data_IF_778451033110
#
_entry.id   IF_778451033110
#
_cell.length_a   1.000
_cell.length_b   1.000
_cell.length_c   1.000
_cell.angle_alpha   90.00
_cell.angle_beta   90.00
_cell.angle_gamma   90.00
#
_symmetry.space_group_name_H-M   'P 1'
#
loop_
_entity.id
_entity.type
_entity.pdbx_description
1 polymer ?
#
# COMPACT_ATOMS: atom_id res chain seq x y z
N UNK A 1 17.06 -49.20 -2.11
CA UNK A 1 17.90 -48.15 -1.16
C UNK A 1 17.95 -46.73 -1.88
N UNK A 2 17.38 -45.90 -2.13
CA UNK A 2 17.72 -44.87 -3.55
C UNK A 2 17.97 -43.57 -1.99
N UNK A 3 19.04 -42.99 -2.83
CA UNK A 3 19.99 -42.04 -1.84
C UNK A 3 19.59 -40.62 -1.68
N UNK A 4 19.65 -40.62 -0.17
CA UNK A 4 18.95 -39.60 0.25
C UNK A 4 19.36 -38.12 0.03
N UNK A 5 20.50 -38.46 -0.89
CA UNK A 5 21.20 -37.17 -1.27
C UNK A 5 20.74 -36.34 -2.59
N UNK A 6 20.04 -36.92 -3.30
CA UNK A 6 19.84 -36.87 -4.55
C UNK A 6 18.04 -36.20 -4.73
N UNK A 7 17.53 -36.11 -3.72
CA UNK A 7 15.71 -35.69 -3.37
C UNK A 7 16.33 -34.32 -2.46
N UNK A 8 16.90 -34.43 -2.03
CA UNK A 8 17.23 -32.37 -1.35
C UNK A 8 17.90 -31.54 -2.54
N UNK A 9 18.10 -32.31 -3.62
CA UNK A 9 18.84 -31.24 -4.78
C UNK A 9 17.67 -31.04 -5.55
N UNK A 10 16.85 -31.99 -5.90
CA UNK A 10 15.65 -31.52 -6.77
C UNK A 10 14.27 -30.63 -6.00
N UNK A 11 14.26 -30.81 -4.75
CA UNK A 11 13.90 -30.12 -3.94
C UNK A 11 14.03 -28.52 -3.78
N UNK A 12 14.99 -28.24 -3.97
CA UNK A 12 15.90 -26.55 -3.44
C UNK A 12 15.83 -25.75 -4.51
N UNK A 13 15.61 -26.49 -5.89
CA UNK A 13 15.38 -25.68 -6.71
C UNK A 13 13.92 -25.09 -7.86
N UNK A 14 12.69 -25.68 -7.00
CA UNK A 14 11.54 -25.14 -6.97
C UNK A 14 11.17 -24.09 -6.09
N UNK A 15 11.71 -23.10 -5.32
CA UNK A 15 11.33 -22.31 -4.31
C UNK A 15 12.43 -21.11 -5.06
N UNK A 16 12.72 -20.72 -6.20
CA UNK A 16 13.52 -19.54 -6.58
C UNK A 16 12.81 -18.99 -8.48
N UNK A 17 11.62 -19.63 -8.43
CA UNK A 17 11.27 -19.74 -9.83
C UNK A 17 9.98 -19.12 -10.36
N UNK A 18 8.96 -18.67 -8.92
CA UNK A 18 7.74 -18.40 -9.17
C UNK A 18 7.68 -17.16 -8.46
N UNK A 19 7.80 -16.17 -8.74
CA UNK A 19 7.64 -14.89 -8.39
C UNK A 19 6.86 -13.74 -9.07
N UNK A 20 7.66 -13.58 -10.55
CA UNK A 20 7.20 -12.72 -11.28
C UNK A 20 6.43 -13.53 -12.44
N UNK A 21 5.65 -12.49 -13.02
CA UNK A 21 4.65 -12.88 -14.22
C UNK A 21 4.01 -13.82 -13.96
N UNK A 22 2.72 -13.32 -13.17
CA UNK A 22 1.38 -13.25 -13.59
C UNK A 22 0.03 -13.02 -12.83
N UNK A 23 0.42 -11.70 -12.06
CA UNK A 23 -0.82 -11.44 -11.47
C UNK A 23 -2.24 -10.97 -12.52
N UNK A 24 -2.65 -12.11 -12.74
CA UNK A 24 -4.39 -11.65 -12.76
C UNK A 24 -4.64 -12.75 -11.85
N UNK A 25 -5.87 -12.34 -10.82
CA UNK A 25 -6.77 -13.21 -10.36
C UNK A 25 -6.55 -13.70 -9.25
N UNK A 26 -5.21 -13.74 -8.61
CA UNK A 26 -5.25 -13.64 -6.87
C UNK A 26 -5.99 -12.45 -6.11
N UNK A 27 -7.22 -12.91 -5.78
CA UNK A 27 -8.11 -11.65 -4.84
C UNK A 27 -7.00 -11.91 -3.17
N UNK A 28 -6.47 -10.29 -3.37
CA UNK A 28 -5.37 -9.69 -2.31
C UNK A 28 -6.79 -10.03 -0.92
N UNK A 29 -7.75 -10.33 -0.66
CA UNK A 29 -8.60 -10.38 0.29
C UNK A 29 -8.72 -11.75 1.59
N UNK A 30 -7.86 -12.67 0.59
CA UNK A 30 -7.63 -13.88 1.64
C UNK A 30 -6.20 -13.16 2.63
N UNK A 31 -5.20 -12.91 1.88
CA UNK A 31 -4.07 -12.67 2.53
C UNK A 31 -3.95 -11.43 2.88
N UNK A 32 -5.06 -10.16 2.99
CA UNK A 32 -5.08 -9.53 4.16
C UNK A 32 -5.70 -9.32 5.20
N UNK A 33 -6.86 -10.68 4.90
CA UNK A 33 -7.94 -11.36 6.12
C UNK A 33 -7.46 -11.70 7.04
N UNK A 34 -6.02 -12.58 7.34
CA UNK A 34 -5.44 -13.23 7.77
C UNK A 34 -4.62 -12.42 8.96
N UNK A 35 -4.24 -11.76 8.57
CA UNK A 35 -3.37 -10.84 9.38
C UNK A 35 -4.18 -9.45 10.45
N UNK A 36 -5.46 -9.88 10.23
CA UNK A 36 -6.76 -9.11 10.25
C UNK A 36 -7.13 -9.14 11.87
N UNK A 37 -6.38 -9.89 12.85
CA UNK A 37 -6.70 -10.52 14.10
C UNK A 37 -5.70 -9.94 14.84
N UNK A 38 -5.53 -8.47 15.21
CA UNK A 38 -5.97 -7.83 16.28
C UNK A 38 -6.59 -6.29 16.18
N UNK A 39 -8.34 -6.82 16.58
CA UNK A 39 -9.18 -5.84 16.72
C UNK A 39 -8.89 -4.94 18.10
N UNK A 40 -7.98 -3.58 18.24
CA UNK A 40 -7.95 -3.04 18.91
C UNK A 40 -8.52 -1.62 19.62
N UNK A 41 -9.80 -1.97 19.22
CA UNK A 41 -11.36 -2.18 19.36
C UNK A 41 -11.94 -0.88 18.91
N UNK A 42 -11.59 -0.05 18.68
CA UNK A 42 -11.72 1.03 17.84
C UNK A 42 -12.35 1.74 16.38
N UNK A 43 -13.92 1.56 16.83
CA UNK A 43 -14.96 2.06 15.80
C UNK A 43 -14.04 3.56 14.83
N UNK A 44 -13.87 2.92 13.95
CA UNK A 44 -13.85 4.30 12.77
C UNK A 44 -14.93 4.37 12.11
N UNK A 45 -14.88 6.05 11.84
CA UNK A 45 -16.27 6.14 10.99
C UNK A 45 -16.53 5.64 10.10
N UNK A 46 -17.32 4.67 9.72
CA UNK A 46 -18.16 4.06 8.85
C UNK A 46 -17.25 2.65 8.81
N UNK A 47 -16.49 2.01 9.69
CA UNK A 47 -15.64 1.01 9.34
C UNK A 47 -14.82 0.85 8.42
N UNK A 48 -14.03 2.25 8.14
CA UNK A 48 -13.10 2.59 7.69
C UNK A 48 -11.56 1.96 8.01
N UNK A 49 -11.23 1.22 7.44
CA UNK A 49 -9.78 1.18 7.60
C UNK A 49 -8.10 1.10 7.17
N UNK A 50 -7.70 1.75 7.27
CA UNK A 50 -6.40 2.14 6.60
C UNK A 50 -5.37 1.19 6.72
N UNK A 51 -4.76 0.28 6.08
CA UNK A 51 -3.74 -0.58 5.63
C UNK A 51 -2.58 0.04 4.62
N UNK A 52 -1.10 0.17 5.85
CA UNK A 52 -0.27 0.17 4.92
C UNK A 52 0.66 -1.12 4.39
N UNK A 53 1.27 -1.17 3.56
CA UNK A 53 2.10 -2.35 3.11
C UNK A 53 3.22 -1.31 2.69
N UNK A 54 4.10 -2.25 3.09
CA UNK A 54 5.82 -1.21 3.09
C UNK A 54 6.43 -2.52 2.42
N UNK A 55 7.01 -2.40 1.46
CA UNK A 55 7.78 -3.59 0.45
C UNK A 55 9.37 -3.08 0.78
N UNK A 56 10.01 -3.52 1.43
CA UNK A 56 11.42 -2.81 1.70
C UNK A 56 12.32 -4.36 1.28
N UNK A 57 13.61 -3.75 1.06
CA UNK A 57 14.66 -4.65 0.41
C UNK A 57 14.57 -6.51 1.55
N UNK A 58 14.26 -6.01 2.96
CA UNK A 58 14.22 -7.39 3.60
C UNK A 58 13.44 -8.00 3.94
N UNK A 59 12.35 -7.42 3.94
CA UNK A 59 10.57 -8.14 3.60
C UNK A 59 10.00 -7.10 3.79
N UNK A 60 8.45 -7.37 3.50
CA UNK A 60 6.91 -6.71 3.55
C UNK A 60 6.44 -6.77 5.10
N UNK A 61 6.22 -5.71 5.16
CA UNK A 61 5.60 -5.46 6.66
C UNK A 61 4.15 -4.62 6.23
N UNK A 62 3.26 -5.51 7.25
CA UNK A 62 1.91 -4.74 6.85
C UNK A 62 1.58 -3.95 8.56
N UNK A 63 1.05 -2.88 8.17
CA UNK A 63 1.03 -2.54 9.45
C UNK A 63 -0.63 -1.50 9.55
N UNK A 64 -1.46 -1.73 9.90
CA UNK A 64 -2.88 -0.48 10.33
C UNK A 64 -1.98 0.88 10.93
N UNK A 65 -3.01 2.24 10.12
CA UNK A 65 -2.47 3.43 10.61
C UNK A 65 -4.05 4.00 11.03
N UNK A 66 -4.62 5.06 12.10
CA UNK A 66 -5.66 5.51 12.35
C UNK A 66 -5.73 6.46 11.45
N UNK A 67 -4.45 7.58 11.14
CA UNK A 67 -4.50 8.20 10.07
C UNK A 67 -3.29 8.73 9.22
N UNK A 68 -4.14 8.70 7.73
CA UNK A 68 -2.94 8.55 6.22
C UNK A 68 -3.60 10.81 6.03
N UNK A 69 -2.69 10.99 5.98
CA UNK A 69 -2.74 12.53 5.31
C UNK A 69 -1.91 12.79 3.95
N UNK A 70 -1.99 12.65 2.67
CA UNK A 70 -1.26 13.05 1.32
C UNK A 70 -1.20 14.56 1.78
N UNK A 71 0.11 15.20 1.89
CA UNK A 71 0.92 16.35 2.08
C UNK A 71 1.49 17.33 1.11
N UNK A 72 1.66 16.72 0.13
CA UNK A 72 2.27 17.16 -1.28
C UNK A 72 2.11 16.16 -2.42
N UNK A 73 2.80 16.92 -3.50
CA UNK A 73 2.44 15.85 -5.03
C UNK A 73 1.52 15.82 -5.28
N UNK A 74 0.31 17.18 -5.83
CA UNK A 74 -0.57 17.40 -6.37
C UNK A 74 -0.51 18.30 -7.35
N UNK A 75 0.80 19.03 -7.28
CA UNK A 75 1.55 19.75 -8.49
C UNK A 75 2.16 19.20 -8.82
N UNK A 76 2.64 19.81 -10.84
CA UNK A 76 3.61 19.32 -11.13
C UNK A 76 4.88 19.72 -10.63
N UNK A 77 6.17 18.80 -10.53
CA UNK A 77 7.46 18.86 -9.89
C UNK A 77 7.78 18.95 -8.39
N UNK A 78 6.56 18.49 -7.76
CA UNK A 78 6.49 18.52 -6.32
C UNK A 78 7.06 17.33 -6.15
N UNK A 79 7.39 17.27 -4.97
CA UNK A 79 7.70 15.70 -4.23
C UNK A 79 6.45 15.12 -3.67
N UNK A 80 6.35 13.87 -3.95
CA UNK A 80 5.38 13.23 -3.16
C UNK A 80 5.68 12.73 -1.84
N UNK A 81 5.12 13.44 -0.86
CA UNK A 81 5.03 13.00 0.20
C UNK A 81 4.15 13.21 0.96
N UNK A 82 3.34 12.60 1.92
CA UNK A 82 2.62 11.84 3.05
C UNK A 82 3.31 11.57 4.52
N UNK A 83 2.06 11.47 5.25
CA UNK A 83 2.13 11.38 6.83
C UNK A 83 1.21 9.82 7.01
N UNK A 84 1.40 9.05 8.06
CA UNK A 84 1.25 8.60 8.39
C UNK A 84 1.11 8.39 9.99
N UNK A 85 -0.03 8.52 11.18
CA UNK A 85 -0.16 8.63 12.29
C UNK A 85 -0.51 6.83 12.27
N UNK A 86 -0.06 6.50 13.84
CA UNK A 86 -0.46 4.98 14.56
C UNK A 86 -0.40 4.99 15.87
N UNK A 87 -0.73 4.86 16.67
CA UNK A 87 -0.95 4.78 18.04
C UNK A 87 0.71 3.85 18.06
N UNK A 88 1.33 4.07 19.13
CA UNK A 88 2.66 3.03 19.68
C UNK A 88 2.40 2.02 19.64
N UNK A 89 2.68 0.91 18.77
CA UNK A 89 2.68 -0.57 18.59
C UNK A 89 3.88 -1.36 18.48
N UNK A 90 3.96 -2.66 17.83
CA UNK A 90 4.87 -3.10 16.90
C UNK A 90 4.86 -2.51 15.63
N UNK A 91 5.72 -2.45 15.07
CA UNK A 91 6.46 -1.70 13.46
C UNK A 91 7.65 -2.12 13.31
N UNK A 92 8.15 -3.36 13.40
CA UNK A 92 9.68 -3.17 13.23
C UNK A 92 10.37 -2.94 12.35
N UNK A 93 10.02 -3.39 10.37
CA UNK A 93 11.06 -3.00 10.05
C UNK A 93 11.00 -1.47 10.03
N UNK A 94 9.72 -0.49 9.62
CA UNK A 94 9.54 0.53 9.83
C UNK A 94 10.30 1.42 10.69
N UNK A 95 10.09 0.87 12.20
CA UNK A 95 11.09 1.87 12.98
C UNK A 95 12.78 1.28 12.51
N UNK A 96 12.97 0.14 12.57
CA UNK A 96 14.02 0.05 12.10
C UNK A 96 15.17 0.85 10.48
N UNK A 97 14.00 1.03 9.53
CA UNK A 97 14.33 1.64 8.85
C UNK A 97 14.12 3.38 9.35
N UNK A 98 13.02 3.61 9.85
CA UNK A 98 13.49 5.27 10.89
C UNK A 98 14.50 5.29 11.55
N UNK A 99 14.79 4.99 12.22
CA UNK A 99 16.29 4.81 12.99
C UNK A 99 17.66 4.62 11.84
N UNK A 100 17.13 3.76 10.73
CA UNK A 100 18.39 3.61 9.76
C UNK A 100 18.54 5.27 8.80
N UNK A 101 17.28 5.85 8.86
CA UNK A 101 17.17 6.98 7.89
C UNK A 101 18.05 8.20 9.19
N UNK A 102 17.59 8.19 10.44
CA UNK A 102 17.86 9.02 11.11
C UNK A 102 19.36 9.34 11.32
N UNK A 103 20.35 7.67 11.30
CA UNK A 103 21.14 7.64 11.53
C UNK A 103 22.18 8.44 10.24
N UNK A 104 21.94 7.63 9.33
CA UNK A 104 22.99 8.49 8.03
C UNK A 104 21.84 9.56 7.47
N UNK A 105 21.07 10.50 7.92
CA UNK A 105 20.57 11.89 7.65
C UNK A 105 21.67 12.83 7.51
N UNK A 106 22.66 12.85 7.82
CA UNK A 106 23.86 13.57 7.33
C UNK A 106 25.25 13.12 7.13
N UNK A 107 25.48 12.07 6.65
CA UNK A 107 26.42 11.52 6.53
C UNK A 107 26.69 11.33 5.11
N UNK A 108 28.37 11.14 4.75
CA UNK A 108 28.79 11.04 3.76
C UNK A 108 28.26 9.35 2.73
N UNK A 109 27.68 8.50 4.19
CA UNK A 109 27.37 6.96 3.41
C UNK A 109 25.89 7.78 3.17
N UNK A 110 24.90 8.35 3.51
CA UNK A 110 23.68 8.71 2.74
C UNK A 110 23.73 8.91 1.04
N UNK A 111 24.54 9.90 0.61
CA UNK A 111 25.13 10.09 -0.95
C UNK A 111 24.62 8.46 -1.34
N UNK A 112 25.23 7.24 -0.88
CA UNK A 112 25.09 6.15 -1.04
C UNK A 112 24.12 4.93 -1.24
N UNK A 113 23.67 5.14 -0.09
CA UNK A 113 22.61 4.34 0.61
C UNK A 113 21.25 4.56 -0.10
N UNK A 114 21.28 4.03 -1.45
CA UNK A 114 19.42 4.00 -1.73
C UNK A 114 18.47 3.30 -1.01
N UNK A 115 18.36 3.13 -0.11
CA UNK A 115 17.48 2.34 1.08
C UNK A 115 16.47 2.86 0.79
N UNK A 116 15.62 2.80 -0.67
CA UNK A 116 14.18 3.07 -0.96
C UNK A 116 13.22 1.86 -0.35
N UNK A 117 12.39 2.43 -0.52
CA UNK A 117 10.95 0.70 -0.60
C UNK A 117 9.88 1.80 -1.20
N UNK A 118 9.00 0.49 -1.66
CA UNK A 118 7.67 0.87 -1.76
C UNK A 118 6.70 0.67 -1.21
N UNK A 119 5.58 1.51 -1.14
CA UNK A 119 4.47 1.29 -0.10
C UNK A 119 2.88 1.47 -0.59
N UNK A 120 2.11 0.59 -0.49
CA UNK A 120 0.66 0.69 -0.99
C UNK A 120 -0.16 1.09 0.52
N UNK A 121 -0.77 2.14 0.35
CA UNK A 121 -1.87 2.63 1.14
C UNK A 121 -3.14 2.29 0.36
N UNK A 122 -3.82 1.33 1.72
CA UNK A 122 -5.16 0.88 1.09
C UNK A 122 -6.07 1.54 2.03
N UNK A 123 -7.52 1.66 1.43
CA UNK A 123 -8.25 2.49 2.92
C UNK A 123 -9.55 1.65 2.15
N UNK A 124 -10.34 0.90 3.38
CA UNK A 124 -11.26 -0.37 3.00
C UNK A 124 -12.22 0.67 4.34
N UNK A 125 -13.15 -0.19 3.65
CA UNK A 125 -14.60 0.02 4.27
C UNK A 125 -15.60 -1.31 4.71
N UNK A 126 -15.25 -1.63 5.78
CA UNK A 126 -16.30 -3.15 5.60
C UNK A 126 -15.29 -4.32 4.49
N UNK A 127 -15.59 -4.69 4.28
CA UNK A 127 -15.27 -5.81 3.03
C UNK A 127 -14.58 -5.17 1.83
N UNK A 128 -15.16 -3.89 1.56
CA UNK A 128 -14.50 -3.65 0.21
C UNK A 128 -13.30 -2.44 -0.07
N UNK A 129 -12.66 -2.84 -0.73
CA UNK A 129 -11.50 -1.79 -0.95
C UNK A 129 -12.33 -0.49 -1.60
N UNK A 130 -12.15 0.83 -1.14
CA UNK A 130 -12.71 1.81 -1.53
C UNK A 130 -11.34 2.76 -2.51
N UNK A 131 -10.59 2.84 -1.95
CA UNK A 131 -9.14 3.21 -2.54
C UNK A 131 -7.91 2.79 -2.25
N UNK A 132 -6.55 3.03 -2.80
CA UNK A 132 -5.48 2.97 -2.84
C UNK A 132 -4.67 3.92 -3.46
N UNK A 133 -3.44 3.53 -2.95
CA UNK A 133 -2.63 4.83 -3.51
C UNK A 133 -1.12 3.63 -3.37
N UNK A 134 -0.82 3.37 -4.80
CA UNK A 134 0.46 3.23 -4.77
C UNK A 134 1.90 3.78 -4.79
N UNK A 135 2.87 4.29 -4.22
CA UNK A 135 4.00 4.81 -3.99
C UNK A 135 5.49 3.88 -4.00
N UNK A 136 6.14 4.74 -5.16
CA UNK A 136 7.39 3.71 -5.41
C UNK A 136 8.61 4.58 -4.93
N UNK A 137 9.83 3.91 -4.92
CA UNK A 137 10.52 4.69 -4.38
C UNK A 137 11.10 5.36 -3.07
N UNK A 138 10.00 5.21 -2.14
CA UNK A 138 10.58 6.40 -0.58
C UNK A 138 11.32 5.72 0.04
N UNK A 139 11.37 6.96 0.96
CA UNK A 139 11.68 6.50 1.98
C UNK A 139 11.67 7.38 3.19
N UNK A 140 12.54 7.57 4.31
CA UNK A 140 11.86 8.26 5.54
C UNK A 140 12.27 9.60 6.11
N UNK A 141 11.53 10.31 5.57
CA UNK A 141 11.98 11.69 5.48
C UNK A 141 12.31 12.40 7.24
N UNK A 142 11.20 11.85 8.11
CA UNK A 142 10.96 12.17 9.39
C UNK A 142 10.35 10.91 10.39
N UNK A 143 10.60 10.96 11.78
CA UNK A 143 9.59 10.14 12.36
C UNK A 143 10.06 11.02 13.70
N UNK A 144 9.01 10.97 14.46
CA UNK A 144 8.75 11.32 16.11
C UNK A 144 7.76 10.60 16.15
N UNK A 145 7.58 10.45 18.22
CA UNK A 145 6.65 10.41 18.88
C UNK A 145 6.23 11.53 19.51
N UNK A 146 4.34 11.36 19.20
CA UNK A 146 3.90 12.44 20.29
C UNK A 146 2.99 12.02 20.65
N UNK A 147 2.56 13.05 21.96
CA UNK A 147 1.44 12.53 22.90
C UNK A 147 0.50 13.25 22.35
N UNK A 148 -0.79 12.90 21.82
CA UNK A 148 -1.98 13.57 21.78
C UNK A 148 -2.73 13.96 22.65
N UNK A 149 -3.12 14.98 23.44
CA UNK A 149 -4.01 15.61 24.29
C UNK A 149 -5.27 16.24 24.03
N UNK A 150 -6.88 15.71 24.45
CA UNK A 150 -7.52 16.40 23.58
C UNK A 150 -7.53 18.28 24.39
N UNK A 151 -8.79 19.04 24.06
CA UNK A 151 -9.10 20.02 24.49
C UNK A 151 -9.16 20.04 25.85
N UNK A 152 -9.96 19.01 26.47
CA UNK A 152 -10.22 18.60 27.88
C UNK A 152 -9.24 18.61 28.56
N UNK A 153 -9.64 18.96 30.25
CA UNK A 153 -8.87 19.09 30.94
C UNK A 153 -8.47 17.62 31.34
N UNK A 154 -7.11 17.09 31.18
CA UNK A 154 -6.36 15.77 31.33
C UNK A 154 -6.14 15.34 33.07
N UNK A 155 -7.72 15.77 33.71
CA UNK A 155 -7.28 15.66 35.19
C UNK A 155 -8.96 14.34 35.01
N UNK A 156 -8.57 13.06 35.41
CA UNK A 156 -9.44 12.28 35.78
C UNK A 156 -9.31 10.74 34.86
N UNK A 157 -8.46 9.91 34.95
CA UNK A 157 -8.66 8.68 34.32
C UNK A 157 -8.89 8.47 32.74
N UNK A 158 -9.09 9.58 32.16
CA UNK A 158 -8.49 9.78 30.93
C UNK A 158 -6.90 9.58 29.98
N UNK A 159 -6.29 8.65 29.90
CA UNK A 159 -4.90 8.73 29.58
C UNK A 159 -4.90 9.63 28.32
N UNK A 160 -3.12 9.89 27.93
CA UNK A 160 -3.08 10.45 26.65
C UNK A 160 -2.50 9.65 25.68
N UNK A 161 -2.99 9.72 24.24
CA UNK A 161 -2.37 8.97 23.12
C UNK A 161 -1.37 9.15 22.92
N UNK A 162 -0.31 8.51 22.86
CA UNK A 162 0.41 8.08 22.78
C UNK A 162 0.88 8.09 21.09
N UNK A 163 1.36 8.56 20.16
CA UNK A 163 1.00 8.22 18.60
C UNK A 163 2.79 8.40 17.62
N UNK A 164 2.91 7.18 16.89
CA UNK A 164 4.03 7.16 16.08
C UNK A 164 3.61 8.16 15.31
N UNK A 165 4.27 9.12 14.77
CA UNK A 165 4.47 9.97 13.17
C UNK A 165 5.33 9.93 12.49
N UNK A 166 5.10 9.02 11.36
CA UNK A 166 6.06 9.23 10.01
C UNK A 166 5.91 10.08 8.66
N UNK A 167 6.33 10.46 8.83
CA UNK A 167 6.46 11.43 7.43
C UNK A 167 7.59 11.07 6.18
N UNK A 168 6.79 10.17 5.12
CA UNK A 168 7.45 9.71 4.05
C UNK A 168 7.35 10.15 2.80
N UNK A 169 8.94 10.21 1.86
CA UNK A 169 8.73 11.22 0.64
C UNK A 169 9.19 9.58 -0.47
N UNK A 170 8.41 10.15 -1.57
CA UNK A 170 8.46 9.42 -2.07
C UNK A 170 8.89 9.53 -3.74
N UNK A 171 9.02 9.22 -4.60
CA UNK A 171 9.30 9.21 -6.11
C UNK A 171 8.12 9.44 -7.24
N UNK A 172 7.38 8.63 -7.11
CA UNK A 172 6.20 7.90 -7.75
C UNK A 172 4.73 8.01 -6.65
N UNK A 173 3.75 8.13 -7.76
CA UNK A 173 2.41 8.11 -6.99
C UNK A 173 1.34 7.63 -7.87
N UNK A 174 0.72 6.81 -8.07
CA UNK A 174 -0.34 6.15 -8.13
C UNK A 174 -1.66 5.77 -7.40
N UNK A 175 -2.38 7.19 -7.71
CA UNK A 175 -3.65 6.51 -7.49
C UNK A 175 -4.76 5.49 -7.94
N UNK A 176 -4.66 4.60 -7.31
CA UNK A 176 -5.94 3.33 -7.88
C UNK A 176 -7.62 3.71 -7.22
N UNK A 177 -8.61 3.50 -8.22
CA UNK A 177 -9.86 3.43 -7.43
C UNK A 177 -10.68 2.63 -8.29
N UNK A 178 -10.51 1.32 -7.63
CA UNK A 178 -11.59 0.39 -8.64
C UNK A 178 -12.94 0.35 -9.43
N UNK A 179 -13.90 1.59 -8.84
CA UNK A 179 -14.82 2.18 -9.37
C UNK A 179 -14.34 2.30 -10.40
N UNK A 180 -13.56 3.73 -10.56
CA UNK A 180 -12.88 4.33 -11.71
C UNK A 180 -12.54 3.60 -12.76
N UNK A 181 -11.58 2.82 -12.34
CA UNK A 181 -11.00 1.47 -13.13
C UNK A 181 -12.02 0.73 -13.89
N UNK A 182 -13.08 0.12 -13.48
CA UNK A 182 -14.10 -0.49 -13.64
C UNK A 182 -14.84 -0.06 -14.75
N UNK A 183 -14.95 1.76 -14.83
CA UNK A 183 -15.88 2.37 -15.68
C UNK A 183 -15.06 2.67 -17.01
N UNK A 184 -13.46 3.15 -16.81
CA UNK A 184 -12.80 3.21 -17.64
C UNK A 184 -11.88 2.03 -18.65
N UNK A 185 -12.06 1.08 -18.11
CA UNK A 185 -11.77 -0.85 -18.48
C UNK A 185 -12.40 -0.45 -19.67
N UNK A 186 -11.99 -0.03 -20.90
CA UNK A 186 -12.22 0.03 -21.94
C UNK A 186 -12.41 -1.33 -22.81
N UNK A 187 -13.76 -1.45 -23.26
CA UNK A 187 -14.10 -2.84 -23.61
C UNK A 187 -13.30 -2.77 -24.86
N UNK A 188 -12.43 -3.42 -25.23
CA UNK A 188 -11.44 -3.30 -26.88
C UNK A 188 -12.09 -3.37 -27.72
N UNK A 189 -13.62 -3.49 -27.65
CA UNK A 189 -14.60 -3.99 -28.72
C UNK A 189 -15.40 -2.66 -28.02
N UNK A 190 -15.81 -1.57 -29.02
CA UNK A 190 -16.82 -0.68 -28.28
C UNK A 190 -18.13 -1.93 -29.06
N UNK A 191 -19.19 -1.77 -28.33
CA UNK A 191 -20.70 -2.17 -28.78
C UNK A 191 -21.40 -1.50 -29.74
N UNK A 192 -20.85 -0.49 -29.87
CA UNK A 192 -21.31 0.56 -31.08
C UNK A 192 -21.14 0.43 -32.25
N UNK A 193 -22.07 -0.05 -33.09
CA UNK A 193 -22.28 -0.96 -34.31
C UNK A 193 -21.33 0.53 -35.13
N UNK A 194 -20.50 0.22 -36.13
CA UNK A 194 -20.11 0.98 -37.31
C UNK A 194 -21.27 1.57 -37.62
N UNK A 195 -21.26 2.55 -38.59
CA UNK A 195 -22.15 2.96 -39.73
C UNK A 195 -21.76 1.69 -40.76
N UNK A 196 -20.30 1.91 -41.17
CA UNK A 196 -20.70 0.79 -42.13
C UNK A 196 -21.27 -0.80 -41.59
N UNK A 197 -21.31 -0.97 -40.80
CA UNK A 197 -22.08 -2.20 -40.23
C UNK A 197 -23.90 -2.12 -40.22
N UNK A 198 -24.41 -0.43 -39.86
CA UNK A 198 -25.77 -0.31 -40.60
C UNK A 198 -25.67 -0.53 -41.97
N UNK A 199 -25.19 0.32 -42.77
CA UNK A 199 -25.08 -0.27 -43.90
C UNK A 199 -25.38 -1.46 -44.93
N UNK A 200 -24.57 -2.13 -44.15
CA UNK A 200 -24.56 -3.67 -44.87
C UNK A 200 -25.57 -4.51 -44.53
N UNK A 201 -26.24 -3.61 -43.24
CA UNK A 201 -27.86 -4.53 -42.56
C UNK A 201 -28.92 -3.88 -43.10
N UNK A 202 -29.18 -2.72 -43.44
CA UNK A 202 -30.12 -2.01 -44.40
C UNK A 202 -30.01 -2.63 -45.90
N UNK A 203 -28.73 -2.77 -46.42
CA UNK A 203 -28.53 -3.21 -47.51
C UNK A 203 -29.13 -5.31 -47.77
N UNK A 204 -28.96 -5.66 -46.42
CA UNK A 204 -29.36 -7.03 -46.56
C UNK A 204 -31.04 -6.82 -45.77
N UNK A 205 -31.46 -5.91 -46.05
CA UNK A 205 -32.79 -5.74 -45.40
C UNK A 205 -33.99 -5.72 -47.02
N UNK A 206 -33.20 -5.23 -47.31
CA UNK A 206 -33.67 -4.55 -48.88
C UNK A 206 -33.70 -5.72 -49.64
N UNK A 207 -33.37 -6.94 -49.79
CA UNK A 207 -33.53 -8.39 -50.85
C UNK A 207 -34.42 -8.85 -50.04
#
# INVERSE_FOLDING_TARGET
MTNLKTVVIAAIIVTVSFAILSFEGYSLNEIIAEELSEDKGYLFAEDAVITGMFDFSKGTEISRFEIFTQNTGFKAREKFAFTLEKIVGETPLLHEVADHDFLYRNSAAEKKDDNTFDVKIIISQGKDQKRSFSYSSCFIKDYFVVSKTDNEEGWFDKGFAVVDHFEIQCGSYQPNNPVYEEMTAVKEIADAKSSIDYQSEQKKMER
#
